data_IF_144011870986
#
_entry.id   IF_144011870986
#
_cell.length_a   1.000
_cell.length_b   1.000
_cell.length_c   1.000
_cell.angle_alpha   90.00
_cell.angle_beta   90.00
_cell.angle_gamma   90.00
#
_symmetry.space_group_name_H-M   'P 1'
#
loop_
_entity.id
_entity.type
_entity.pdbx_description
1 polymer ?
#
# COMPACT_ATOMS: atom_id res chain seq x y z
N UNK A 1 -34.71 34.27 39.61
CA UNK A 1 -34.36 34.60 38.28
C UNK A 1 -32.85 34.61 38.11
N UNK A 2 -31.78 34.08 38.35
CA UNK A 2 -30.04 34.41 38.47
C UNK A 2 -29.99 33.65 37.25
N UNK A 3 -29.16 34.28 36.58
CA UNK A 3 -28.51 33.89 35.18
C UNK A 3 -27.66 33.68 35.24
N UNK A 4 -26.67 32.42 35.25
CA UNK A 4 -25.60 31.89 34.94
C UNK A 4 -24.74 31.94 33.54
N UNK A 5 -23.79 32.84 33.98
CA UNK A 5 -22.48 32.54 32.58
C UNK A 5 -22.15 31.97 32.96
N UNK A 6 -22.50 31.26 31.10
CA UNK A 6 -21.50 29.72 30.84
C UNK A 6 -20.40 30.66 30.51
N UNK A 7 -18.93 30.14 31.51
CA UNK A 7 -17.86 30.08 30.75
C UNK A 7 -17.50 28.98 29.81
N UNK A 8 -17.34 29.50 28.77
CA UNK A 8 -16.71 28.45 27.57
C UNK A 8 -14.89 28.60 28.13
N UNK A 9 -14.60 27.45 28.50
CA UNK A 9 -13.08 27.32 28.23
C UNK A 9 -12.23 26.40 27.89
N UNK A 10 -11.92 26.71 26.39
CA UNK A 10 -11.49 25.53 25.92
C UNK A 10 -9.95 25.65 26.31
N UNK A 11 -9.65 24.63 27.18
CA UNK A 11 -8.36 24.50 27.57
C UNK A 11 -7.98 23.52 27.17
N UNK A 12 -7.32 23.43 25.66
CA UNK A 12 -6.52 22.07 25.32
C UNK A 12 -5.05 21.94 25.90
N UNK A 13 -5.35 22.19 27.21
CA UNK A 13 -4.24 21.75 28.18
C UNK A 13 -3.46 20.32 28.12
N UNK A 14 -1.88 20.30 27.58
CA UNK A 14 -1.32 19.43 27.82
C UNK A 14 -0.36 19.42 28.82
N UNK A 15 -0.22 18.22 29.92
CA UNK A 15 0.78 18.04 31.17
C UNK A 15 1.89 17.36 30.55
N UNK A 16 3.34 17.74 31.37
CA UNK A 16 4.39 16.92 31.28
C UNK A 16 4.49 16.13 32.62
N UNK A 17 4.75 15.00 32.20
CA UNK A 17 4.92 14.36 33.43
C UNK A 17 6.36 13.28 33.34
N UNK A 18 7.41 13.36 34.43
CA UNK A 18 8.27 12.37 34.20
C UNK A 18 8.00 11.25 34.92
N UNK A 19 8.74 10.66 34.30
CA UNK A 19 8.95 8.72 34.46
C UNK A 19 9.83 8.73 36.06
N UNK A 20 9.29 7.81 36.86
CA UNK A 20 10.12 7.74 37.61
C UNK A 20 11.47 7.26 37.83
N UNK A 21 11.07 5.72 36.82
CA UNK A 21 12.11 4.64 36.52
C UNK A 21 13.13 5.25 35.39
N UNK A 22 12.98 6.09 34.52
CA UNK A 22 13.59 6.42 33.29
C UNK A 22 13.94 8.13 33.10
N UNK A 23 13.34 8.65 34.27
CA UNK A 23 13.68 10.17 33.84
C UNK A 23 13.25 10.83 32.71
N UNK A 24 12.33 10.04 31.81
CA UNK A 24 12.20 11.14 30.55
C UNK A 24 10.55 11.25 30.71
N UNK A 25 10.36 12.60 30.38
CA UNK A 25 9.31 13.21 29.91
C UNK A 25 8.40 12.86 29.01
N UNK A 26 6.88 12.48 29.64
CA UNK A 26 5.75 12.10 28.83
C UNK A 26 4.91 13.46 29.02
N UNK A 27 4.48 13.51 27.35
CA UNK A 27 3.46 14.76 27.52
C UNK A 27 1.82 14.09 26.66
N UNK A 28 1.20 13.99 27.56
CA UNK A 28 -0.06 13.45 27.07
C UNK A 28 -1.11 15.10 27.39
N UNK A 29 -2.36 14.52 27.19
CA UNK A 29 -3.75 15.60 27.27
C UNK A 29 -3.70 15.32 28.72
N UNK A 30 -4.20 16.32 29.27
CA UNK A 30 -4.70 16.38 31.09
C UNK A 30 -5.65 15.76 31.26
N UNK A 31 -6.70 15.30 30.45
CA UNK A 31 -7.78 14.39 30.85
C UNK A 31 -7.34 12.76 30.94
N UNK A 32 -6.61 12.27 29.87
CA UNK A 32 -5.88 11.09 29.78
C UNK A 32 -4.75 10.69 31.53
N UNK A 33 -4.47 12.02 31.48
CA UNK A 33 -3.52 12.03 32.75
C UNK A 33 -4.01 12.00 34.12
N UNK A 34 -5.46 12.60 34.37
CA UNK A 34 -6.15 12.59 35.72
C UNK A 34 -7.44 11.47 35.51
N UNK A 35 -7.55 10.91 34.38
CA UNK A 35 -8.79 9.80 34.43
C UNK A 35 -7.79 8.33 34.94
N UNK A 36 -6.74 8.47 34.30
CA UNK A 36 -5.92 6.81 34.47
C UNK A 36 -5.28 6.87 36.16
N UNK A 37 -5.72 5.51 36.19
CA UNK A 37 -5.22 5.14 37.80
C UNK A 37 -4.27 4.63 37.80
N UNK A 38 -3.19 4.55 36.63
CA UNK A 38 -1.86 4.69 36.34
C UNK A 38 -1.75 4.55 34.67
N UNK A 39 -0.12 5.36 35.06
CA UNK A 39 -0.31 5.58 33.24
C UNK A 39 1.17 4.54 33.15
N UNK A 40 1.95 3.90 31.98
CA UNK A 40 2.57 3.14 31.11
C UNK A 40 3.40 4.27 30.99
N UNK A 41 4.58 3.90 31.32
CA UNK A 41 5.94 4.75 30.40
C UNK A 41 5.94 4.15 29.09
N UNK A 42 5.90 5.16 27.96
CA UNK A 42 6.12 4.60 26.64
C UNK A 42 7.56 4.41 26.41
N UNK A 43 8.37 4.17 27.22
CA UNK A 43 10.40 4.29 27.39
C UNK A 43 10.73 2.82 28.02
N UNK A 44 10.37 2.52 29.24
CA UNK A 44 10.75 1.56 29.74
C UNK A 44 9.20 0.64 30.88
N UNK A 45 8.39 0.96 29.83
CA UNK A 45 6.96 0.03 30.34
C UNK A 45 6.71 0.12 31.99
N UNK A 46 6.96 0.73 32.59
CA UNK A 46 7.15 0.38 34.15
C UNK A 46 5.59 1.68 34.52
N UNK A 47 4.93 0.99 34.95
CA UNK A 47 3.57 1.86 35.60
C UNK A 47 3.79 2.52 36.83
N UNK A 48 3.33 3.84 36.61
CA UNK A 48 3.47 5.04 37.79
C UNK A 48 2.43 5.98 37.71
N UNK A 49 1.86 6.83 39.35
CA UNK A 49 1.26 6.74 39.14
C UNK A 49 1.37 8.75 39.31
N UNK A 50 0.59 9.55 38.84
CA UNK A 50 0.79 10.90 38.87
C UNK A 50 -0.11 11.44 40.18
N UNK A 51 0.40 11.36 41.35
CA UNK A 51 0.63 12.36 42.22
C UNK A 51 -0.22 13.21 41.79
N UNK A 52 -1.39 14.34 42.70
CA UNK A 52 -1.93 15.37 42.87
C UNK A 52 -0.57 16.23 43.68
N UNK A 53 0.13 16.30 43.80
CA UNK A 53 1.09 17.04 44.38
C UNK A 53 2.47 17.97 43.51
N UNK A 54 2.00 18.93 42.94
CA UNK A 54 2.80 19.98 42.53
C UNK A 54 1.92 21.02 42.97
N UNK A 55 1.87 22.08 44.10
CA UNK A 55 2.11 23.22 44.17
C UNK A 55 2.45 24.02 42.71
N UNK A 56 2.11 25.01 42.23
CA UNK A 56 2.79 25.72 41.03
C UNK A 56 3.89 26.35 41.79
N UNK A 57 5.35 25.87 41.64
CA UNK A 57 6.29 26.57 41.11
C UNK A 57 6.90 27.02 39.90
N UNK A 58 6.19 28.22 39.15
CA UNK A 58 6.48 28.75 38.41
C UNK A 58 7.56 29.41 38.42
N UNK A 59 8.67 29.05 38.41
CA UNK A 59 9.50 29.90 38.23
C UNK A 59 9.80 30.07 36.23
N UNK A 60 9.47 30.78 36.19
CA UNK A 60 9.48 31.74 34.64
C UNK A 60 11.01 31.49 34.26
N UNK A 61 11.58 30.61 33.23
CA UNK A 61 11.94 31.27 32.27
C UNK A 61 11.86 32.53 31.67
N UNK A 62 12.94 33.43 31.09
CA UNK A 62 12.41 34.08 30.49
C UNK A 62 12.33 34.09 29.01
N UNK A 63 11.56 33.70 28.32
CA UNK A 63 11.97 33.49 27.03
C UNK A 63 11.68 34.74 25.89
N UNK A 64 12.24 35.43 25.55
CA UNK A 64 12.33 36.89 24.82
C UNK A 64 10.74 37.31 24.04
N UNK A 65 10.32 37.93 24.58
CA UNK A 65 9.30 39.05 23.90
C UNK A 65 9.48 39.53 22.96
N UNK A 66 8.23 38.69 21.79
CA UNK A 66 9.04 39.10 20.24
C UNK A 66 8.00 40.23 20.17
N UNK A 67 8.56 41.24 20.02
CA UNK A 67 7.58 42.80 19.82
C UNK A 67 7.06 42.76 18.51
N UNK A 68 5.87 43.13 19.15
CA UNK A 68 4.62 43.73 18.19
C UNK A 68 4.92 44.67 17.63
N UNK A 69 5.08 44.35 16.32
CA UNK A 69 5.21 45.99 15.73
C UNK A 69 3.63 45.98 15.14
N UNK A 70 3.69 46.87 15.98
CA UNK A 70 2.68 47.92 15.57
C UNK A 70 2.71 49.08 14.54
N UNK A 71 3.30 48.99 13.38
CA UNK A 71 2.90 49.81 11.87
C UNK A 71 3.08 48.99 10.81
N UNK A 72 1.33 49.64 10.53
CA UNK A 72 1.10 49.10 8.98
C UNK A 72 2.26 49.58 8.12
N UNK A 73 2.71 49.01 7.03
CA UNK A 73 3.30 49.58 5.83
C UNK A 73 1.95 50.07 5.07
N UNK A 74 2.09 51.24 4.29
CA UNK A 74 1.40 52.12 3.68
C UNK A 74 1.12 51.41 2.26
N UNK A 75 -0.17 51.61 1.85
CA UNK A 75 -0.94 51.31 0.87
C UNK A 75 -0.83 51.01 -0.67
N UNK A 76 0.18 50.00 -1.14
CA UNK A 76 0.06 49.91 -2.75
C UNK A 76 -1.02 49.32 -3.06
N UNK A 77 -1.53 50.13 -4.15
CA UNK A 77 -2.85 49.63 -4.66
C UNK A 77 -2.67 48.54 -5.50
N UNK A 78 -3.51 47.21 -5.20
CA UNK A 78 -3.54 46.19 -5.93
C UNK A 78 -4.96 46.16 -6.22
N UNK A 79 -4.99 45.82 -7.39
CA UNK A 79 -5.50 45.98 -8.86
C UNK A 79 -6.56 45.17 -8.71
N UNK A 80 -7.63 44.89 -8.64
CA UNK A 80 -8.53 43.45 -8.13
C UNK A 80 -8.89 43.06 -9.70
N UNK A 81 -8.41 42.04 -10.48
CA UNK A 81 -8.92 41.52 -11.54
C UNK A 81 -10.65 40.98 -11.05
N UNK A 82 -11.56 41.52 -11.73
CA UNK A 82 -12.64 41.57 -11.67
C UNK A 82 -13.00 40.25 -12.44
N UNK A 83 -13.70 38.73 -12.17
CA UNK A 83 -14.15 37.43 -12.21
C UNK A 83 -15.92 37.83 -12.83
N UNK A 84 -15.81 37.81 -14.04
CA UNK A 84 -17.09 38.11 -14.71
C UNK A 84 -17.85 36.89 -14.68
N UNK A 85 -18.91 37.62 -13.97
CA UNK A 85 -20.24 37.06 -13.87
C UNK A 85 -21.00 36.94 -15.61
N UNK A 86 -21.02 35.57 -15.90
CA UNK A 86 -21.65 35.24 -17.11
C UNK A 86 -23.54 35.49 -16.83
N UNK A 87 -24.21 36.50 -17.01
CA UNK A 87 -25.79 36.35 -17.26
C UNK A 87 -25.52 35.34 -18.81
N UNK A 88 -26.84 34.05 -18.23
CA UNK A 88 -27.07 33.75 -19.84
C UNK A 88 -28.13 34.56 -20.04
N UNK A 89 -28.28 34.68 -21.22
CA UNK A 89 -29.67 34.94 -22.11
C UNK A 89 -29.86 34.33 -22.58
N UNK A 90 -31.49 34.22 -22.18
CA UNK A 90 -32.59 33.63 -23.22
C UNK A 90 -32.91 33.90 -24.40
N UNK A 91 -33.59 33.67 -25.18
CA UNK A 91 -33.88 33.26 -26.53
C UNK A 91 -34.52 32.08 -26.87
N UNK A 92 -35.12 31.42 -27.44
CA UNK A 92 -36.85 31.59 -27.77
C UNK A 92 -37.71 30.78 -27.38
N UNK A 93 -38.69 30.56 -26.90
CA UNK A 93 -39.69 30.54 -27.37
C UNK A 93 -39.88 28.77 -28.05
N UNK A 94 -40.89 28.30 -28.07
CA UNK A 94 -42.22 27.67 -27.68
C UNK A 94 -42.21 25.84 -28.09
N UNK A 95 -42.65 25.37 -26.24
CA UNK A 95 -44.62 24.81 -26.93
C UNK A 95 -44.64 24.39 -25.71
N UNK A 96 -45.93 24.36 -24.90
CA UNK A 96 -46.80 23.50 -23.90
C UNK A 96 -46.96 22.19 -24.07
N UNK A 97 -45.89 21.61 -22.75
CA UNK A 97 -46.97 20.19 -23.18
C UNK A 97 -47.23 20.05 -21.83
N UNK A 98 -48.34 19.56 -21.27
CA UNK A 98 -48.26 19.72 -19.72
C UNK A 98 -48.55 18.03 -18.90
N UNK A 99 -47.70 17.67 -18.07
CA UNK A 99 -47.27 16.92 -16.94
C UNK A 99 -46.84 17.42 -15.44
N UNK A 100 -48.44 17.67 -14.75
CA UNK A 100 -48.16 17.47 -13.26
C UNK A 100 -47.25 16.08 -13.02
N UNK A 101 -46.67 16.95 -11.77
CA UNK A 101 -46.26 15.14 -10.81
C UNK A 101 -45.59 16.20 -9.07
N UNK A 102 -46.14 15.63 -8.23
CA UNK A 102 -45.96 16.07 -7.42
C UNK A 102 -45.15 15.48 -6.28
N UNK A 103 -44.57 17.09 -5.85
CA UNK A 103 -43.72 16.72 -4.70
C UNK A 103 -44.24 16.68 -3.04
N UNK A 104 -44.14 15.15 -2.74
CA UNK A 104 -44.71 14.89 -1.85
C UNK A 104 -43.64 15.73 -0.51
N UNK A 105 -44.21 16.45 0.27
CA UNK A 105 -44.02 16.76 1.48
C UNK A 105 -44.00 16.30 2.62
N UNK A 106 -43.01 15.90 3.46
CA UNK A 106 -43.04 15.08 4.85
C UNK A 106 -42.93 15.78 6.09
N UNK A 107 -43.04 15.68 7.04
CA UNK A 107 -42.97 16.43 7.97
C UNK A 107 -42.36 15.49 8.70
N UNK A 108 -41.41 15.58 9.69
CA UNK A 108 -40.94 14.73 10.57
C UNK A 108 -40.13 15.38 11.71
N UNK A 109 -41.06 14.87 12.98
CA UNK A 109 -40.21 15.48 14.40
C UNK A 109 -38.31 15.15 14.82
N UNK A 110 -38.09 16.13 14.90
CA UNK A 110 -36.47 15.79 15.62
C UNK A 110 -36.50 15.56 16.59
N UNK A 111 -35.36 15.33 17.50
CA UNK A 111 -35.12 14.00 18.62
C UNK A 111 -35.47 15.47 19.57
N UNK A 112 -35.82 16.32 19.40
CA UNK A 112 -36.33 17.72 20.29
C UNK A 112 -38.00 17.84 20.60
N UNK A 113 -38.49 17.04 19.50
CA UNK A 113 -39.90 17.84 19.51
C UNK A 113 -40.54 18.60 18.70
N UNK A 114 -39.45 18.89 17.60
CA UNK A 114 -39.90 20.01 16.86
C UNK A 114 -39.83 19.26 15.72
N UNK A 115 -40.75 19.94 14.89
CA UNK A 115 -41.24 19.34 13.53
C UNK A 115 -40.63 20.06 12.56
N UNK A 116 -39.96 19.54 11.61
CA UNK A 116 -39.27 19.72 10.26
C UNK A 116 -39.46 19.61 9.27
N UNK A 117 -39.55 19.83 7.97
CA UNK A 117 -40.47 19.91 6.68
C UNK A 117 -38.64 19.24 5.87
N UNK A 118 -38.91 18.05 5.52
CA UNK A 118 -38.05 17.44 4.37
C UNK A 118 -38.29 17.22 3.23
N UNK A 119 -38.26 18.23 2.07
CA UNK A 119 -38.45 17.39 0.66
C UNK A 119 -37.65 16.56 0.22
N UNK A 120 -37.92 15.55 0.00
CA UNK A 120 -37.20 14.15 -0.75
C UNK A 120 -37.58 14.32 -1.96
N UNK A 121 -36.05 14.65 -2.79
CA UNK A 121 -35.39 14.54 -3.49
C UNK A 121 -35.24 13.32 -4.52
N UNK A 122 -36.24 12.57 -5.30
CA UNK A 122 -36.30 11.49 -5.88
C UNK A 122 -34.79 11.68 -6.69
N UNK A 123 -33.48 11.42 -6.80
CA UNK A 123 -32.52 11.13 -7.92
C UNK A 123 -33.10 10.84 -9.22
N UNK A 124 -33.33 11.31 -9.98
CA UNK A 124 -33.52 10.77 -11.58
C UNK A 124 -32.16 9.93 -12.39
N UNK A 125 -32.32 8.62 -12.18
CA UNK A 125 -30.80 7.74 -12.85
C UNK A 125 -31.05 8.27 -14.40
N UNK A 126 -30.22 10.07 -14.90
CA UNK A 126 -30.25 9.95 -16.11
C UNK A 126 -29.34 8.81 -17.20
N UNK A 127 -29.72 8.02 -18.13
CA UNK A 127 -29.00 7.37 -18.68
C UNK A 127 -28.40 8.34 -20.19
N UNK A 128 -27.56 9.37 -19.96
CA UNK A 128 -26.75 9.49 -21.06
C UNK A 128 -25.85 8.77 -21.77
N UNK A 129 -26.63 7.93 -22.18
CA UNK A 129 -26.07 7.00 -23.64
C UNK A 129 -27.07 6.55 -24.79
N UNK A 130 -27.58 7.62 -25.53
CA UNK A 130 -28.54 6.91 -26.63
C UNK A 130 -28.54 7.56 -27.64
N UNK A 131 -27.76 8.51 -28.23
CA UNK A 131 -27.09 9.66 -29.18
C UNK A 131 -26.13 9.49 -30.19
N UNK A 132 -24.74 8.80 -29.43
CA UNK A 132 -24.11 8.71 -30.15
C UNK A 132 -23.21 7.79 -30.27
N UNK A 133 -24.15 6.65 -29.51
CA UNK A 133 -24.13 5.43 -30.10
C UNK A 133 -24.47 4.50 -31.09
N UNK A 134 -25.38 5.33 -32.12
CA UNK A 134 -26.18 4.43 -32.99
C UNK A 134 -25.67 5.13 -34.14
N UNK A 135 -24.69 6.30 -34.48
CA UNK A 135 -24.07 6.49 -35.75
C UNK A 135 -22.82 5.87 -36.51
N UNK A 136 -22.17 5.12 -35.16
CA UNK A 136 -21.17 4.49 -35.18
C UNK A 136 -20.78 2.82 -35.54
N UNK A 137 -22.05 1.81 -35.28
CA UNK A 137 -22.59 1.12 -36.00
C UNK A 137 -23.02 0.60 -37.38
N UNK A 138 -22.96 1.54 -37.71
CA UNK A 138 -23.96 1.16 -39.28
C UNK A 138 -22.70 1.45 -40.65
N UNK A 139 -21.48 2.38 -40.10
CA UNK A 139 -20.28 2.46 -41.05
C UNK A 139 -18.87 1.13 -40.80
N UNK A 140 -18.61 0.55 -39.42
CA UNK A 140 -18.25 -0.16 -38.78
C UNK A 140 -18.31 -1.85 -40.02
N UNK A 141 -19.67 -1.71 -40.11
CA UNK A 141 -20.32 -3.14 -40.46
C UNK A 141 -20.31 -3.76 -41.57
N UNK A 142 -20.11 -2.74 -42.66
CA UNK A 142 -20.01 -2.52 -43.89
C UNK A 142 -18.18 -2.79 -44.20
N UNK A 143 -17.47 -2.22 -43.81
CA UNK A 143 -15.55 -2.49 -43.79
C UNK A 143 -15.58 -3.63 -43.72
N UNK A 144 -15.81 -4.57 -42.58
CA UNK A 144 -15.90 -5.70 -42.01
C UNK A 144 -16.17 -6.88 -42.94
N UNK A 145 -17.51 -6.80 -44.15
CA UNK A 145 -17.48 -7.65 -44.60
C UNK A 145 -17.21 -7.93 -46.30
N UNK A 146 -17.09 -6.37 -46.73
CA UNK A 146 -16.37 -6.89 -47.98
C UNK A 146 -15.11 -7.04 -48.16
N UNK A 147 -14.21 -6.44 -46.88
CA UNK A 147 -12.80 -7.11 -46.95
C UNK A 147 -12.08 -8.08 -46.56
N UNK A 148 -12.91 -9.04 -46.00
CA UNK A 148 -13.01 -10.59 -45.74
C UNK A 148 -12.81 -11.51 -46.92
N UNK A 149 -13.71 -11.33 -48.16
CA UNK A 149 -13.99 -11.99 -48.59
C UNK A 149 -13.08 -11.94 -49.99
N UNK A 150 -12.48 -10.64 -50.26
CA UNK A 150 -11.36 -10.84 -51.21
C UNK A 150 -9.73 -11.44 -50.22
N UNK A 151 -9.40 -11.16 -49.62
CA UNK A 151 -8.24 -11.72 -48.50
C UNK A 151 -8.28 -13.32 -48.43
N UNK A 152 -9.66 -13.94 -48.16
CA UNK A 152 -9.60 -15.59 -48.46
C UNK A 152 -9.53 -15.97 -49.99
N UNK A 153 -10.35 -15.46 -51.00
CA UNK A 153 -10.06 -15.89 -52.29
C UNK A 153 -8.52 -15.41 -52.78
N UNK A 154 -7.62 -14.85 -52.04
CA UNK A 154 -6.25 -14.65 -52.86
C UNK A 154 -5.78 -15.78 -52.07
N UNK A 155 -5.60 -16.09 -50.64
CA UNK A 155 -5.43 -17.11 -50.12
C UNK A 155 -5.47 -18.91 -50.97
N UNK A 156 -6.87 -18.79 -51.28
CA UNK A 156 -6.86 -19.96 -51.89
C UNK A 156 -6.70 -20.03 -53.38
N UNK A 157 -6.35 -18.99 -53.86
CA UNK A 157 -5.90 -19.09 -55.76
C UNK A 157 -4.34 -19.52 -55.70
N UNK A 158 -3.69 -18.67 -54.62
CA UNK A 158 -1.83 -19.09 -54.40
C UNK A 158 -1.91 -20.32 -53.99
N UNK A 159 -2.17 -20.97 -52.78
CA UNK A 159 -2.38 -22.63 -52.15
C UNK A 159 -2.54 -23.32 -52.81
N UNK A 160 -3.53 -23.93 -53.91
CA UNK A 160 -3.85 -24.57 -54.23
C UNK A 160 -2.74 -25.22 -55.69
N UNK A 161 -2.14 -24.24 -56.15
CA UNK A 161 -0.98 -23.76 -57.46
C UNK A 161 0.51 -24.46 -57.35
N UNK A 162 0.55 -24.64 -55.64
CA UNK A 162 2.18 -24.98 -54.82
C UNK A 162 1.88 -26.26 -54.53
N UNK A 163 0.81 -27.48 -54.52
CA UNK A 163 0.68 -28.43 -53.34
C UNK A 163 1.14 -29.89 -54.72
N UNK A 164 1.18 -29.37 -55.83
CA UNK A 164 1.08 -30.61 -56.76
C UNK A 164 2.73 -30.88 -57.84
N UNK A 165 3.74 -30.56 -57.08
CA UNK A 165 4.72 -30.40 -57.72
C UNK A 165 6.15 -30.82 -56.81
N UNK A 166 5.80 -31.92 -56.15
CA UNK A 166 7.32 -33.05 -56.01
C UNK A 166 6.88 -33.83 -55.19
N UNK A 167 5.99 -35.01 -55.46
CA UNK A 167 6.52 -36.17 -55.22
C UNK A 167 7.59 -36.87 -55.98
N UNK A 168 8.57 -37.17 -55.66
CA UNK A 168 9.90 -37.60 -55.87
C UNK A 168 10.57 -37.85 -54.74
N UNK A 169 10.64 -38.91 -53.88
CA UNK A 169 11.45 -40.35 -53.81
C UNK A 169 12.83 -39.40 -53.38
N UNK A 170 13.66 -39.24 -52.00
CA UNK A 170 15.25 -39.88 -51.39
C UNK A 170 15.32 -40.23 -50.40
N UNK A 171 15.94 -41.48 -49.98
CA UNK A 171 16.13 -41.92 -49.08
C UNK A 171 16.80 -40.81 -47.72
N UNK A 172 16.88 -41.46 -46.68
CA UNK A 172 17.92 -41.93 -45.55
C UNK A 172 18.18 -39.92 -44.74
N UNK A 173 17.06 -40.00 -43.76
CA UNK A 173 17.77 -40.21 -42.23
C UNK A 173 16.67 -39.90 -41.43
N UNK A 174 16.82 -40.46 -39.83
CA UNK A 174 15.50 -39.81 -39.12
C UNK A 174 16.79 -39.18 -38.01
N UNK A 175 16.86 -38.29 -38.34
CA UNK A 175 17.04 -37.61 -37.00
C UNK A 175 15.75 -36.92 -36.44
N UNK A 176 15.69 -37.56 -35.00
CA UNK A 176 14.67 -36.81 -33.91
C UNK A 176 14.48 -35.68 -34.06
N UNK A 177 13.14 -35.09 -34.80
CA UNK A 177 12.72 -33.81 -34.40
C UNK A 177 12.33 -33.56 -32.67
N UNK A 178 13.26 -33.39 -32.17
CA UNK A 178 12.60 -33.39 -30.79
C UNK A 178 11.74 -32.02 -31.04
N UNK A 179 10.63 -32.13 -30.66
CA UNK A 179 9.42 -30.90 -30.64
C UNK A 179 9.95 -30.70 -29.49
N UNK A 180 10.55 -29.96 -29.03
CA UNK A 180 10.39 -28.91 -27.74
C UNK A 180 8.63 -28.72 -27.54
N UNK A 181 8.37 -29.81 -26.36
CA UNK A 181 7.19 -29.73 -26.06
C UNK A 181 6.88 -29.11 -24.93
N UNK A 182 6.67 -27.60 -25.57
CA UNK A 182 6.28 -26.08 -24.70
C UNK A 182 4.87 -26.84 -23.67
N UNK A 183 5.81 -27.25 -22.60
CA UNK A 183 4.27 -27.18 -21.48
C UNK A 183 3.71 -26.18 -21.07
N UNK A 184 2.60 -25.33 -21.73
CA UNK A 184 1.54 -24.55 -21.12
C UNK A 184 1.22 -24.43 -19.63
N UNK A 185 2.25 -23.13 -19.43
CA UNK A 185 2.35 -22.83 -17.41
C UNK A 185 0.93 -22.72 -17.17
N UNK A 186 0.27 -23.42 -16.09
CA UNK A 186 -1.52 -23.27 -15.94
C UNK A 186 -1.32 -22.12 -15.10
N UNK A 187 -1.87 -20.68 -15.06
CA UNK A 187 -2.41 -19.59 -14.57
C UNK A 187 -2.51 -19.78 -12.42
N UNK A 188 -3.48 -21.29 -13.15
CA UNK A 188 -3.85 -21.53 -12.05
C UNK A 188 -2.76 -22.35 -11.02
N UNK A 189 -2.69 -22.62 -9.41
CA UNK A 189 -1.41 -23.66 -8.59
C UNK A 189 -1.79 -24.89 -8.66
N UNK A 190 -1.33 -25.80 -9.57
CA UNK A 190 -1.69 -27.44 -9.27
C UNK A 190 -1.12 -27.98 -7.82
N UNK A 191 -1.90 -28.96 -7.78
CA UNK A 191 -1.34 -30.12 -6.65
C UNK A 191 0.06 -30.20 -6.80
N UNK A 192 0.53 -30.82 -7.95
CA UNK A 192 1.81 -31.18 -8.61
C UNK A 192 3.20 -30.05 -8.15
N UNK A 193 2.64 -28.99 -8.56
CA UNK A 193 3.31 -27.44 -8.14
C UNK A 193 3.25 -27.10 -6.56
N UNK A 194 2.63 -27.42 -5.59
CA UNK A 194 2.65 -27.21 -4.65
C UNK A 194 3.31 -28.19 -3.72
N UNK A 195 3.33 -29.45 -4.11
CA UNK A 195 4.36 -30.77 -3.45
C UNK A 195 5.42 -29.92 -3.94
N UNK A 196 5.88 -30.02 -5.37
CA UNK A 196 7.14 -29.52 -5.79
C UNK A 196 7.84 -28.37 -4.69
N UNK A 197 7.18 -27.22 -4.74
CA UNK A 197 7.46 -26.43 -4.21
C UNK A 197 7.79 -27.10 -2.50
N UNK A 198 7.03 -27.75 -1.63
CA UNK A 198 7.01 -28.07 -0.37
C UNK A 198 8.51 -29.03 -0.30
N UNK A 199 8.66 -29.73 -1.38
CA UNK A 199 9.92 -30.79 -1.39
C UNK A 199 10.99 -29.51 -1.29
N UNK A 200 10.96 -29.18 -1.97
CA UNK A 200 11.92 -27.92 -2.17
C UNK A 200 12.58 -27.08 -1.16
N UNK A 201 11.39 -26.91 0.04
CA UNK A 201 11.26 -26.12 1.26
C UNK A 201 12.09 -27.20 2.30
N UNK A 202 11.54 -28.39 2.33
CA UNK A 202 12.16 -29.48 2.93
C UNK A 202 13.46 -30.05 2.65
N UNK A 203 13.76 -29.81 1.11
CA UNK A 203 15.55 -30.07 0.70
C UNK A 203 16.62 -28.64 1.72
N UNK A 204 15.60 -27.63 1.71
CA UNK A 204 16.60 -26.58 2.79
C UNK A 204 16.36 -26.82 4.36
N UNK A 205 15.17 -27.23 4.53
CA UNK A 205 15.27 -27.71 5.71
C UNK A 205 16.43 -28.94 6.12
N UNK A 206 16.47 -30.29 5.78
CA UNK A 206 16.65 -31.26 6.48
C UNK A 206 18.51 -30.93 6.36
N UNK A 207 19.18 -30.28 5.67
CA UNK A 207 20.71 -29.61 6.35
C UNK A 207 21.52 -30.83 5.58
N UNK A 208 20.80 -31.29 5.02
CA UNK A 208 21.49 -32.91 4.18
C UNK A 208 22.62 -32.32 3.15
N UNK A 209 24.19 -32.48 3.46
CA UNK A 209 25.30 -32.19 2.34
C UNK A 209 25.17 -33.09 0.92
N UNK A 210 24.21 -33.72 1.18
CA UNK A 210 23.91 -34.63 -0.06
C UNK A 210 23.45 -33.23 -1.32
N UNK A 211 21.68 -32.80 -0.81
CA UNK A 211 21.51 -31.75 -1.68
C UNK A 211 22.14 -30.46 -2.59
N UNK A 212 22.14 -30.58 -3.40
CA UNK A 212 22.55 -29.21 -4.50
C UNK A 212 21.67 -27.92 -4.31
N UNK A 213 21.74 -27.67 -3.03
CA UNK A 213 20.83 -26.55 -2.91
C UNK A 213 20.81 -25.34 -4.06
N UNK A 214 22.21 -25.30 -4.94
CA UNK A 214 22.38 -24.80 -6.14
C UNK A 214 21.44 -24.73 -7.15
N UNK A 215 21.16 -25.63 -7.20
CA UNK A 215 19.88 -26.48 -8.67
C UNK A 215 18.16 -25.51 -8.00
N UNK A 216 18.16 -25.85 -6.68
CA UNK A 216 16.64 -25.20 -6.06
C UNK A 216 16.39 -23.87 -6.15
N UNK A 217 17.86 -22.85 -6.71
CA UNK A 217 17.75 -21.68 -6.08
C UNK A 217 17.71 -20.75 -7.72
N UNK A 218 16.63 -19.74 -8.10
CA UNK A 218 16.39 -18.83 -9.03
C UNK A 218 18.02 -18.19 -9.53
N UNK A 219 19.13 -17.69 -8.54
CA UNK A 219 20.01 -17.07 -8.94
C UNK A 219 21.45 -17.51 -7.70
N UNK A 220 21.87 -18.92 -7.93
CA UNK A 220 22.82 -19.25 -7.23
C UNK A 220 24.09 -18.58 -7.39
N UNK A 221 24.43 -17.67 -8.26
CA UNK A 221 25.66 -16.97 -8.29
C UNK A 221 25.72 -15.71 -7.39
N UNK A 222 24.41 -15.41 -7.51
CA UNK A 222 24.03 -14.08 -6.15
C UNK A 222 23.42 -14.80 -4.43
N UNK A 223 22.74 -15.74 -4.66
CA UNK A 223 22.36 -16.05 -3.61
C UNK A 223 23.52 -17.41 -2.71
N UNK A 224 24.28 -17.90 -3.32
CA UNK A 224 24.98 -19.16 -2.37
C UNK A 224 25.45 -18.10 -1.28
N UNK A 225 26.48 -17.09 -1.84
CA UNK A 225 27.58 -16.60 -1.04
C UNK A 225 26.43 -16.00 -0.08
N UNK A 226 25.29 -15.29 -0.20
CA UNK A 226 24.57 -14.92 1.21
C UNK A 226 23.58 -16.06 1.70
N UNK A 227 23.97 -17.10 1.59
CA UNK A 227 23.51 -17.99 2.57
C UNK A 227 24.54 -18.82 2.77
N UNK A 228 26.09 -18.54 2.73
CA UNK A 228 27.07 -18.65 3.38
C UNK A 228 27.46 -18.10 4.15
N UNK A 229 27.06 -16.60 4.44
CA UNK A 229 27.08 -15.68 5.46
C UNK A 229 26.28 -16.17 6.35
N UNK A 230 25.45 -16.86 6.91
CA UNK A 230 24.76 -17.74 7.76
C UNK A 230 24.07 -16.99 8.54
N UNK A 231 23.83 -15.41 7.76
CA UNK A 231 23.22 -14.62 8.42
C UNK A 231 21.33 -14.31 8.26
N UNK A 232 20.71 -15.13 7.41
CA UNK A 232 19.52 -15.56 7.24
C UNK A 232 19.47 -17.22 6.59
N UNK A 233 18.14 -17.75 7.42
CA UNK A 233 17.85 -18.96 7.04
C UNK A 233 16.66 -19.30 7.32
N UNK A 234 16.39 -20.84 8.04
CA UNK A 234 15.38 -21.73 8.32
C UNK A 234 14.93 -21.52 10.06
N UNK A 235 16.60 -21.04 10.83
CA UNK A 235 16.88 -20.90 12.28
C UNK A 235 16.01 -21.92 13.15
N UNK A 236 16.12 -23.30 12.59
CA UNK A 236 15.44 -24.28 13.35
C UNK A 236 13.68 -24.49 13.57
N UNK A 237 13.32 -23.61 12.56
CA UNK A 237 11.98 -23.43 12.74
C UNK A 237 11.21 -24.67 11.94
N UNK A 238 10.14 -24.92 12.09
CA UNK A 238 9.68 -26.13 11.53
C UNK A 238 7.69 -25.59 11.24
N UNK A 239 6.99 -26.36 10.23
CA UNK A 239 6.14 -25.79 9.74
C UNK A 239 4.71 -26.94 10.08
N UNK A 240 3.93 -26.38 10.43
CA UNK A 240 2.50 -27.47 10.57
C UNK A 240 1.63 -27.91 8.97
N UNK A 241 1.80 -27.17 8.61
CA UNK A 241 1.30 -27.08 6.83
C UNK A 241 1.05 -25.64 6.10
N UNK A 242 0.41 -25.63 4.62
CA UNK A 242 0.23 -24.61 3.88
C UNK A 242 -1.28 -24.03 4.64
N UNK A 243 -1.09 -22.96 4.92
CA UNK A 243 -2.32 -21.85 5.37
C UNK A 243 -3.21 -21.53 4.33
N UNK A 244 -2.50 -20.76 2.96
CA UNK A 244 -2.46 -20.17 2.00
C UNK A 244 -1.54 -20.16 1.03
N UNK A 245 -2.16 -20.26 -0.60
CA UNK A 245 -1.38 -20.26 -1.66
C UNK A 245 -1.73 -19.38 -2.51
N UNK A 246 -0.90 -19.03 -3.37
CA UNK A 246 -1.23 -18.25 -4.59
C UNK A 246 -0.34 -17.97 -5.47
N UNK A 247 -0.26 -18.25 -7.18
CA UNK A 247 -0.10 -18.25 -8.10
C UNK A 247 -0.22 -17.39 -9.17
N UNK A 248 0.65 -16.06 -9.08
CA UNK A 248 0.71 -15.05 -10.30
C UNK A 248 1.67 -15.00 -11.27
N UNK A 249 0.81 -14.17 -12.41
CA UNK A 249 1.70 -13.62 -13.21
C UNK A 249 2.23 -12.35 -12.83
N UNK A 250 3.69 -12.10 -12.85
CA UNK A 250 4.35 -10.83 -12.66
C UNK A 250 5.13 -10.57 -13.85
N UNK A 251 5.31 -9.38 -14.96
CA UNK A 251 6.05 -9.43 -15.69
C UNK A 251 6.19 -10.32 -16.54
N UNK A 252 5.65 -11.00 -16.89
CA UNK A 252 5.79 -12.65 -17.36
C UNK A 252 6.44 -13.31 -17.26
N UNK A 253 6.72 -13.64 -15.39
CA UNK A 253 6.96 -14.53 -14.66
C UNK A 253 5.91 -15.10 -13.91
N UNK A 254 5.63 -16.39 -13.65
CA UNK A 254 4.76 -17.08 -12.88
C UNK A 254 5.67 -16.98 -11.36
N UNK A 255 4.80 -16.10 -10.27
CA UNK A 255 5.50 -16.45 -8.94
C UNK A 255 4.59 -17.32 -7.99
N UNK A 256 5.21 -18.26 -7.41
CA UNK A 256 4.14 -18.87 -6.19
C UNK A 256 4.67 -18.30 -5.18
N UNK A 257 3.46 -18.20 -4.22
CA UNK A 257 3.92 -18.18 -2.67
C UNK A 257 2.78 -19.19 -1.83
N UNK A 258 3.28 -19.64 -1.33
CA UNK A 258 2.96 -20.85 -0.08
C UNK A 258 3.40 -20.06 1.11
N UNK A 259 2.23 -19.46 2.12
CA UNK A 259 2.17 -19.48 2.81
C UNK A 259 2.21 -20.61 4.24
N UNK A 260 2.79 -20.84 5.05
CA UNK A 260 3.22 -22.04 5.84
C UNK A 260 3.04 -21.23 6.94
N UNK A 261 2.12 -21.96 8.00
CA UNK A 261 2.34 -21.46 9.57
C UNK A 261 3.27 -22.38 10.40
N UNK A 262 3.92 -21.91 11.07
CA UNK A 262 5.46 -21.87 11.61
C UNK A 262 4.64 -22.55 12.93
N UNK A 263 5.35 -23.95 13.41
CA UNK A 263 5.09 -24.84 14.50
C UNK A 263 4.97 -23.82 15.88
N UNK A 264 4.14 -23.71 16.74
CA UNK A 264 3.80 -22.97 17.89
C UNK A 264 4.16 -21.57 18.04
N UNK A 265 3.61 -20.99 16.89
CA UNK A 265 3.97 -19.42 16.65
C UNK A 265 2.61 -18.85 16.19
N UNK A 266 1.92 -17.87 15.73
CA UNK A 266 1.24 -17.28 16.06
C UNK A 266 1.29 -16.71 14.02
N UNK A 267 2.13 -16.57 13.77
CA UNK A 267 3.24 -16.04 12.61
C UNK A 267 3.03 -17.40 11.67
N UNK A 268 2.89 -16.73 10.29
CA UNK A 268 3.36 -17.44 9.23
C UNK A 268 4.88 -17.17 8.87
N UNK A 269 4.90 -18.19 7.45
CA UNK A 269 6.71 -17.80 7.16
C UNK A 269 5.79 -17.98 5.42
N UNK A 270 5.92 -17.01 4.36
CA UNK A 270 6.11 -17.11 2.88
C UNK A 270 6.80 -17.13 2.49
N UNK A 271 7.22 -18.44 1.67
CA UNK A 271 8.01 -19.00 0.89
C UNK A 271 7.36 -18.77 -0.46
N UNK A 272 8.24 -18.17 -1.36
CA UNK A 272 8.27 -17.57 -2.92
C UNK A 272 9.26 -18.29 -3.83
N UNK A 273 8.88 -18.63 -4.93
CA UNK A 273 9.42 -19.65 -6.44
C UNK A 273 8.91 -18.84 -7.41
N UNK A 274 9.61 -19.03 -8.38
CA UNK A 274 9.60 -18.30 -9.89
C UNK A 274 9.39 -19.88 -10.72
N UNK A 275 8.22 -19.86 -11.44
CA UNK A 275 8.30 -21.05 -12.31
C UNK A 275 8.82 -21.03 -13.43
N UNK A 276 9.58 -21.56 -14.15
CA UNK A 276 9.91 -21.58 -15.55
C UNK A 276 9.31 -22.76 -16.43
N UNK A 277 9.37 -22.71 -17.83
CA UNK A 277 8.43 -23.85 -17.77
C UNK A 277 9.57 -25.47 -17.94
N UNK A 278 10.61 -25.05 -17.64
CA UNK A 278 11.62 -26.27 -17.09
C UNK A 278 11.18 -27.05 -15.51
N UNK A 279 11.74 -25.41 -14.87
CA UNK A 279 11.63 -25.76 -13.23
C UNK A 279 10.88 -24.86 -12.42
N UNK A 280 10.73 -25.26 -11.20
CA UNK A 280 10.13 -24.30 -10.25
C UNK A 280 11.48 -24.03 -9.16
N UNK A 281 11.66 -22.59 -8.79
CA UNK A 281 12.83 -22.24 -8.51
C UNK A 281 12.87 -21.65 -7.28
N UNK A 282 13.26 -21.65 -6.22
CA UNK A 282 12.87 -20.62 -4.72
C UNK A 282 13.81 -19.38 -4.99
N UNK A 283 12.96 -18.50 -4.54
CA UNK A 283 13.37 -17.08 -4.25
C UNK A 283 13.84 -16.88 -2.70
N UNK A 284 14.48 -17.65 -2.98
CA UNK A 284 15.55 -17.45 -1.68
C UNK A 284 15.82 -16.36 -0.39
N UNK A 285 15.78 -15.24 -1.32
CA UNK A 285 15.69 -13.92 -0.43
C UNK A 285 14.77 -13.58 0.03
N UNK A 286 13.70 -13.88 -0.84
CA UNK A 286 12.07 -13.35 0.10
C UNK A 286 11.82 -14.32 0.42
N UNK A 287 12.44 -16.01 0.15
CA UNK A 287 11.57 -16.68 1.21
C UNK A 287 12.06 -16.78 2.83
N UNK A 288 13.45 -16.03 2.92
CA UNK A 288 14.23 -15.76 4.07
C UNK A 288 14.62 -14.44 4.36
N UNK A 289 13.49 -13.47 3.66
CA UNK A 289 13.58 -12.23 3.95
C UNK A 289 15.06 -11.76 4.57
N UNK A 290 16.00 -11.97 3.39
CA UNK A 290 17.47 -11.25 3.64
C UNK A 290 17.09 -9.94 2.87
N UNK A 291 18.10 -9.23 4.16
CA UNK A 291 18.85 -7.51 3.58
C UNK A 291 20.16 -7.64 3.71
N UNK A 292 20.52 -6.74 2.73
CA UNK A 292 21.88 -6.64 2.44
C UNK A 292 22.78 -6.05 4.27
N UNK A 293 21.22 -5.22 4.79
CA UNK A 293 22.26 -4.73 6.15
C UNK A 293 20.95 -5.06 7.16
N UNK A 294 21.22 -5.71 8.12
CA UNK A 294 20.39 -5.76 9.84
C UNK A 294 19.61 -4.80 10.03
N UNK A 295 18.55 -4.65 10.45
CA UNK A 295 17.78 -3.63 10.77
C UNK A 295 18.85 -2.84 11.98
N UNK A 296 18.84 -3.93 12.60
CA UNK A 296 19.14 -3.64 14.47
C UNK A 296 21.07 -2.91 13.93
N UNK A 297 21.61 -3.49 12.78
CA UNK A 297 22.98 -2.30 12.37
C UNK A 297 22.40 -1.21 12.16
N UNK A 298 21.33 -0.82 11.01
CA UNK A 298 21.02 0.21 10.74
C UNK A 298 20.24 1.19 11.60
N UNK A 299 19.45 0.68 12.65
CA UNK A 299 19.43 1.82 13.54
C UNK A 299 20.56 2.03 14.65
N UNK A 300 21.52 1.03 14.69
CA UNK A 300 22.51 1.61 15.43
C UNK A 300 23.77 2.75 14.85
N UNK A 301 23.61 2.46 13.80
CA UNK A 301 25.03 3.10 13.20
C UNK A 301 24.28 4.12 12.22
N UNK A 302 23.12 4.13 12.29
CA UNK A 302 22.61 5.56 11.60
C UNK A 302 22.75 6.05 10.08
N UNK A 303 22.93 5.39 9.01
CA UNK A 303 24.17 5.05 7.71
C UNK A 303 23.56 6.44 7.06
N UNK A 304 24.69 7.38 6.81
CA UNK A 304 24.18 8.64 5.98
C UNK A 304 23.58 8.45 4.97
N UNK A 305 24.38 7.48 3.82
CA UNK A 305 23.43 6.99 2.91
C UNK A 305 22.30 6.39 3.30
N UNK A 306 21.15 5.89 2.12
CA UNK A 306 19.93 5.41 2.42
C UNK A 306 20.00 4.08 2.22
N UNK A 307 19.83 3.59 3.49
CA UNK A 307 19.95 1.50 2.54
C UNK A 307 18.60 1.56 1.95
N UNK A 308 18.85 0.11 1.78
CA UNK A 308 17.78 -1.17 0.85
C UNK A 308 17.22 -1.63 1.63
N UNK A 309 16.04 -1.71 1.82
CA UNK A 309 15.24 -3.24 2.75
C UNK A 309 13.62 -3.61 2.03
N UNK A 310 13.68 -5.04 1.85
CA UNK A 310 12.39 -5.27 1.26
C UNK A 310 11.56 -5.13 2.80
N UNK A 311 10.46 -4.14 2.97
CA UNK A 311 9.43 -3.86 3.76
C UNK A 311 8.23 -3.97 3.19
N UNK A 312 7.39 -4.33 4.54
CA UNK A 312 5.99 -4.27 4.33
C UNK A 312 5.84 -2.57 4.62
N UNK A 313 4.72 -1.79 3.96
CA UNK A 313 4.11 -0.75 4.40
C UNK A 313 2.45 -0.31 4.31
N UNK A 314 2.52 0.58 5.36
CA UNK A 314 1.22 0.58 5.73
C UNK A 314 0.92 1.61 6.38
N UNK A 315 -0.20 2.80 5.96
CA UNK A 315 -0.70 4.31 6.62
C UNK A 315 -0.59 4.03 8.04
N UNK A 316 0.16 5.02 8.57
CA UNK A 316 0.46 5.42 9.92
C UNK A 316 -0.02 6.71 10.33
N UNK A 317 -0.03 6.98 11.40
CA UNK A 317 -0.61 7.64 12.67
C UNK A 317 0.14 8.47 13.74
N UNK A 318 1.55 8.13 13.61
CA UNK A 318 2.17 8.42 14.98
C UNK A 318 3.09 9.96 13.70
N UNK A 319 2.97 11.30 14.56
CA UNK A 319 3.55 12.10 14.29
C UNK A 319 4.36 12.88 15.48
N UNK A 320 5.58 13.08 15.46
CA UNK A 320 6.76 13.31 16.37
C UNK A 320 8.17 13.98 15.78
N UNK A 321 8.25 14.70 16.45
CA UNK A 321 9.57 15.81 16.75
C UNK A 321 9.37 16.45 15.15
N UNK A 322 10.37 15.74 14.30
CA UNK A 322 10.84 16.50 12.98
C UNK A 322 9.13 16.58 11.85
N UNK A 323 8.90 15.49 12.41
CA UNK A 323 7.68 14.58 11.68
C UNK A 323 6.30 14.58 11.96
N UNK A 324 5.87 16.23 13.03
CA UNK A 324 4.67 16.15 13.75
C UNK A 324 3.60 17.19 12.77
N UNK A 325 4.29 17.62 11.17
CA UNK A 325 3.08 18.26 11.02
C UNK A 325 2.57 17.10 9.76
N UNK A 326 1.17 16.48 10.11
CA UNK A 326 0.36 15.42 9.11
C UNK A 326 0.07 16.21 8.17
N UNK A 327 -0.24 17.66 8.19
CA UNK A 327 -0.08 18.05 6.64
C UNK A 327 1.04 18.10 5.74
N UNK A 328 2.15 17.77 6.05
CA UNK A 328 3.39 17.78 5.32
C UNK A 328 3.49 16.68 5.38
N UNK A 329 3.59 15.24 6.22
CA UNK A 329 4.15 14.38 6.22
C UNK A 329 3.32 13.65 5.73
N UNK A 330 3.49 12.22 5.45
CA UNK A 330 2.55 11.14 5.20
C UNK A 330 3.56 10.01 6.38
N UNK A 331 2.83 9.26 7.56
CA UNK A 331 3.65 8.38 8.57
C UNK A 331 3.00 6.92 7.63
N UNK A 332 4.28 6.20 7.42
CA UNK A 332 4.12 5.15 7.19
C UNK A 332 4.93 4.08 8.42
N UNK A 333 4.08 3.25 8.53
CA UNK A 333 5.04 1.78 9.49
C UNK A 333 5.10 0.71 8.58
N UNK A 334 6.61 0.88 8.45
CA UNK A 334 7.21 -0.26 8.68
C UNK A 334 7.42 -1.67 9.01
N UNK A 335 7.19 -2.69 8.27
CA UNK A 335 7.34 -3.77 9.26
C UNK A 335 8.66 -4.51 7.86
N UNK A 336 9.28 -5.60 8.71
CA UNK A 336 10.50 -6.11 8.16
C UNK A 336 10.80 -7.41 8.27
N UNK A 337 10.45 -8.30 7.02
CA UNK A 337 10.27 -9.50 6.79
C UNK A 337 11.82 -9.71 8.48
N UNK A 338 10.95 -11.15 9.43
CA UNK A 338 11.24 -11.72 10.06
C UNK A 338 12.18 -10.53 11.50
N UNK A 339 11.89 -10.06 11.25
CA UNK A 339 11.61 -8.60 12.86
C UNK A 339 10.47 -8.10 12.97
N UNK A 340 10.09 -8.84 14.09
CA UNK A 340 8.78 -8.20 14.77
C UNK A 340 9.28 -7.10 15.72
N UNK A 341 10.41 -7.24 16.48
CA UNK A 341 10.62 -6.22 17.59
C UNK A 341 11.11 -4.81 16.94
N UNK A 342 11.40 -4.50 15.54
CA UNK A 342 12.02 -3.43 15.55
C UNK A 342 10.92 -2.15 14.90
N UNK A 343 10.15 -1.37 15.44
CA UNK A 343 9.20 -0.69 15.71
C UNK A 343 9.71 0.57 14.93
N UNK A 344 9.89 0.99 13.46
CA UNK A 344 10.26 1.90 12.94
C UNK A 344 9.00 2.33 12.08
N UNK A 345 9.26 3.90 11.92
CA UNK A 345 7.86 4.59 10.95
C UNK A 345 8.95 4.81 10.35
N UNK A 346 8.49 5.17 8.89
CA UNK A 346 9.09 6.00 7.98
C UNK A 346 8.08 7.15 7.56
N UNK A 347 8.63 8.30 6.62
CA UNK A 347 7.85 9.47 6.45
C UNK A 347 7.78 10.23 5.12
N UNK A 348 7.40 10.27 4.40
CA UNK A 348 7.09 10.75 3.00
C UNK A 348 6.43 12.28 3.03
N UNK A 349 6.98 12.98 2.11
CA UNK A 349 6.06 14.47 1.73
C UNK A 349 5.07 14.32 1.09
N UNK A 350 3.79 14.41 1.18
CA UNK A 350 2.87 14.44 0.92
C UNK A 350 2.38 15.06 -0.40
N UNK A 351 3.21 15.78 -0.81
CA UNK A 351 3.12 17.05 -2.22
C UNK A 351 4.10 16.36 -3.06
N UNK A 352 5.04 15.35 -2.66
CA UNK A 352 5.98 14.60 -3.68
C UNK A 352 5.23 13.46 -4.62
N UNK A 353 5.48 13.17 -5.36
CA UNK A 353 5.02 12.52 -6.35
C UNK A 353 5.24 10.90 -5.77
N UNK A 354 6.25 10.64 -5.32
CA UNK A 354 6.44 9.39 -4.66
C UNK A 354 5.57 9.27 -3.23
N UNK A 355 5.29 10.26 -2.45
CA UNK A 355 3.84 10.55 -1.77
C UNK A 355 2.64 10.18 -1.94
N UNK A 356 2.38 11.04 -2.76
CA UNK A 356 0.89 11.10 -4.12
C UNK A 356 0.40 9.31 -4.19
N UNK A 357 2.06 8.87 -5.03
CA UNK A 357 1.41 7.60 -5.46
C UNK A 357 1.23 6.47 -4.21
N UNK A 358 2.22 6.47 -3.24
CA UNK A 358 1.64 5.67 -1.44
C UNK A 358 0.71 6.06 -1.74
N UNK A 359 0.46 6.77 -0.92
CA UNK A 359 -0.82 7.46 -0.37
C UNK A 359 -1.94 6.77 -0.91
N UNK A 360 -1.85 6.90 -2.94
CA UNK A 360 -2.60 6.04 -3.44
C UNK A 360 -3.24 4.47 -3.17
N UNK A 361 -2.28 4.18 -3.32
CA UNK A 361 -1.93 2.55 -3.26
C UNK A 361 -2.47 2.18 -1.98
N UNK A 362 -2.55 2.71 -0.72
CA UNK A 362 -2.42 2.05 0.67
C UNK A 362 -3.95 2.52 0.65
N UNK A 363 -4.50 4.00 0.12
CA UNK A 363 -6.05 4.28 0.53
C UNK A 363 -7.10 2.83 0.19
N UNK A 364 -7.87 2.92 0.87
CA UNK A 364 -8.74 1.91 0.95
C UNK A 364 -9.76 2.09 -0.13
N UNK A 365 -9.63 1.23 -1.06
CA UNK A 365 -10.68 1.68 -2.65
C UNK A 365 -12.30 1.38 -1.95
N UNK A 366 -13.16 2.27 -2.44
CA UNK A 366 -14.74 2.11 -2.43
C UNK A 366 -15.32 0.99 -2.37
N UNK A 367 -14.67 -0.13 -2.75
CA UNK A 367 -14.93 -1.67 -3.14
C UNK A 367 -14.89 -2.25 -1.01
N UNK A 368 -14.12 -1.47 -0.96
CA UNK A 368 -13.67 -2.23 0.68
C UNK A 368 -14.60 -1.97 1.70
N UNK A 369 -15.36 -0.84 1.57
CA UNK A 369 -15.78 -0.26 2.14
C UNK A 369 -17.21 -0.52 2.88
N UNK A 370 -17.83 -1.38 1.46
CA UNK A 370 -18.67 -2.69 1.70
C UNK A 370 -18.61 -4.23 2.76
N UNK A 371 -17.48 -4.09 2.54
CA UNK A 371 -17.02 -5.08 3.39
C UNK A 371 -16.94 -4.80 4.67
N UNK A 372 -17.51 -6.27 5.54
CA UNK A 372 -17.72 -5.80 6.90
C UNK A 372 -16.50 -5.75 7.96
N UNK A 373 -15.46 -6.53 6.76
CA UNK A 373 -13.47 -6.00 7.15
C UNK A 373 -13.37 -5.37 6.44
N UNK A 374 -12.70 -3.96 6.83
CA UNK A 374 -11.79 -2.75 5.92
C UNK A 374 -10.60 -3.76 6.77
N UNK A 375 -9.80 -4.71 5.70
CA UNK A 375 -8.59 -4.76 5.84
C UNK A 375 -7.73 -4.01 5.35
N UNK A 376 -6.63 -2.86 6.22
CA UNK A 376 -5.75 -2.18 5.64
C UNK A 376 -4.93 -2.78 4.63
N UNK A 377 -4.74 -1.91 3.85
CA UNK A 377 -4.31 -2.03 2.59
C UNK A 377 -2.80 -1.97 3.04
N UNK A 378 -1.69 -3.02 2.16
CA UNK A 378 -0.49 -3.45 2.30
C UNK A 378 0.29 -3.35 1.03
N UNK A 379 1.25 -2.85 1.09
CA UNK A 379 2.17 -1.99 0.47
C UNK A 379 3.62 -3.46 0.44
N UNK A 380 4.30 -4.31 -0.12
CA UNK A 380 5.12 -4.91 -0.10
C UNK A 380 5.93 -4.55 -1.22
N UNK A 381 7.62 -3.99 -0.93
CA UNK A 381 8.37 -3.02 -1.76
C UNK A 381 9.91 -3.03 -1.31
N UNK A 382 10.46 -3.42 -2.26
CA UNK A 382 11.84 -2.51 -1.60
C UNK A 382 12.46 -1.12 -2.01
N UNK A 383 12.66 -0.69 -0.75
CA UNK A 383 12.44 0.81 -0.42
C UNK A 383 13.89 1.22 0.18
N UNK A 384 14.71 2.25 -0.23
CA UNK A 384 15.41 3.23 0.17
C UNK A 384 15.11 3.81 1.63
N UNK A 385 15.32 3.74 2.66
CA UNK A 385 15.43 4.54 4.32
C UNK A 385 16.17 4.85 4.44
N UNK A 386 16.25 6.31 5.10
CA UNK A 386 17.53 7.06 5.30
C UNK A 386 16.95 7.72 6.89
N UNK A 387 17.74 7.99 7.73
CA UNK A 387 17.84 8.69 9.04
C UNK A 387 18.24 9.68 8.40
N UNK A 388 17.29 10.91 9.02
CA UNK A 388 17.58 12.15 8.93
C UNK A 388 18.51 12.84 10.10
N UNK A 389 19.64 13.52 9.55
CA UNK A 389 20.67 14.42 10.14
C UNK A 389 20.15 15.12 11.22
N UNK A 390 19.21 15.77 11.19
CA UNK A 390 18.28 16.70 12.75
C UNK A 390 17.72 15.66 13.01
N UNK A 391 17.41 14.63 12.69
CA UNK A 391 17.00 13.71 13.95
C UNK A 391 17.46 12.69 15.15
N UNK A 392 16.96 12.91 16.11
CA UNK A 392 17.70 12.36 17.27
C UNK A 392 17.29 10.77 17.42
N UNK A 393 15.99 10.93 17.02
CA UNK A 393 15.30 9.60 16.85
C UNK A 393 15.49 7.87 16.11
N UNK A 394 15.54 7.53 16.70
CA UNK A 394 16.27 6.06 16.44
C UNK A 394 14.64 5.13 15.84
N UNK A 395 13.69 5.39 15.62
CA UNK A 395 12.38 5.17 15.29
C UNK A 395 12.05 5.96 14.33
N UNK A 396 12.90 6.82 13.80
CA UNK A 396 12.09 7.71 12.82
C UNK A 396 12.84 8.13 11.13
N UNK A 397 12.67 7.48 10.13
CA UNK A 397 13.45 7.64 9.01
C UNK A 397 12.31 8.13 7.79
N UNK A 398 13.25 8.82 6.81
CA UNK A 398 12.35 9.34 5.50
C UNK A 398 12.86 8.03 4.68
N UNK A 399 11.78 8.24 3.40
CA UNK A 399 11.40 6.86 2.67
C UNK A 399 11.56 7.86 1.82
N UNK A 400 12.98 7.29 0.99
CA UNK A 400 13.32 8.28 0.46
C UNK A 400 13.20 7.55 -1.46
N UNK A 401 13.26 6.31 -1.38
CA UNK A 401 12.40 5.65 -3.04
C UNK A 401 12.36 4.38 -3.00
N UNK A 402 11.15 4.17 -4.27
CA UNK A 402 10.24 2.69 -3.79
C UNK A 402 11.42 2.10 -5.22
N UNK A 403 12.31 1.23 -4.91
CA UNK A 403 12.93 0.58 -6.22
C UNK A 403 12.02 -0.45 -7.07
N UNK A 404 10.88 -1.45 -6.29
CA UNK A 404 10.65 -2.46 -7.20
C UNK A 404 8.99 -2.78 -6.15
N UNK A 405 8.12 -2.23 -7.32
CA UNK A 405 6.83 -2.45 -6.62
C UNK A 405 6.36 -4.09 -6.25
N UNK A 406 7.34 -5.01 -5.60
CA UNK A 406 7.25 -6.17 -4.86
C UNK A 406 8.35 -6.18 -4.38
N UNK A 407 8.26 -7.78 -4.06
CA UNK A 407 9.71 -8.14 -3.48
C UNK A 407 10.06 -8.94 -4.58
N UNK A 408 9.61 -9.16 -5.87
CA UNK A 408 9.61 -10.46 -7.17
C UNK A 408 10.55 -9.40 -7.97
#
# INVERSE_FOLDING_TARGET
MSELKQFSSSNNDWLIATCPDCSKKIKAKREILQTASSITCPYCQSSFKIGNNSKSHSEEIPYAKAEKFTETPDKGIRKRKSSKKRKIIGWDLEEVDHSDDQNEVVIVQDSSGNEVRKIRRRSKKGNTHSKAYKTLTRSSLAILTGSGVILLGAIVYKGFKTINRDLSVSNNSIEPIFKEVIKDISISLTNEERDACMDIIKSFLDNSGDIKIEDLILHPEITMPRINEGLYGPGGESYEGIVDSTKREINGKFIILLNLKVTNELRGRTFAFEQTQESIKMNWEVSFGHQIMTVSDFIKTKPKEAQKFRVTLRLGDYYSHLYNNDSIWQCLEVTYPNDELSKIFAYVKRDSSLGADIINQLKPTESILRSTEVRPELLTVIAKLQFNDNSDQSNQVELKEILKDNWF
#
